data_IF_174485860626
#
_entry.id   IF_174485860626
#
_cell.length_a   1.000
_cell.length_b   1.000
_cell.length_c   1.000
_cell.angle_alpha   90.00
_cell.angle_beta   90.00
_cell.angle_gamma   90.00
#
_symmetry.space_group_name_H-M   'P 1'
#
loop_
_entity.id
_entity.type
_entity.pdbx_description
1 polymer ?
#
# COMPACT_ATOMS: atom_id res chain seq x y z
N UNK A 1 40.64 -13.90 0.14
CA UNK A 1 40.38 -14.02 -1.22
C UNK A 1 38.71 -15.34 -0.39
N UNK A 2 37.94 -14.91 -1.26
CA UNK A 2 36.85 -15.74 -0.76
C UNK A 2 36.58 -17.26 -1.41
N UNK A 3 37.86 -17.55 -2.16
CA UNK A 3 37.77 -18.69 -2.41
C UNK A 3 37.30 -18.69 -4.42
N UNK A 4 36.21 -17.99 -4.48
CA UNK A 4 35.04 -18.08 -6.16
C UNK A 4 35.02 -16.84 -6.92
N UNK A 5 35.79 -15.56 -5.86
CA UNK A 5 36.00 -14.22 -6.88
C UNK A 5 37.60 -13.93 -5.80
N UNK A 6 38.28 -12.91 -6.81
CA UNK A 6 39.27 -12.70 -5.87
C UNK A 6 39.31 -10.78 -5.96
N UNK A 7 37.72 -10.88 -4.86
CA UNK A 7 37.32 -9.74 -4.37
C UNK A 7 37.42 -9.97 -3.08
N UNK A 8 38.51 -8.93 -2.43
CA UNK A 8 38.78 -8.68 -1.00
C UNK A 8 37.40 -8.20 -0.16
N UNK A 9 37.75 -7.96 0.99
CA UNK A 9 36.84 -7.43 2.09
C UNK A 9 36.76 -6.10 1.58
N UNK A 10 38.35 -5.20 1.56
CA UNK A 10 38.34 -4.11 1.13
C UNK A 10 37.72 -3.61 -0.16
N UNK A 11 37.57 -4.49 -1.14
CA UNK A 11 36.75 -4.21 -2.27
C UNK A 11 35.36 -4.12 -2.35
N UNK A 12 34.72 -5.13 -1.24
CA UNK A 12 33.28 -4.87 -1.29
C UNK A 12 33.19 -3.42 0.02
N UNK A 13 34.05 -3.31 0.83
CA UNK A 13 34.12 -1.97 1.45
C UNK A 13 34.12 -0.62 0.60
N UNK A 14 34.89 -0.82 -0.55
CA UNK A 14 34.87 0.29 -1.64
C UNK A 14 33.23 0.08 -2.00
N UNK A 15 32.64 -0.91 -2.39
CA UNK A 15 32.07 -1.18 -3.13
C UNK A 15 30.49 -0.83 -2.49
N UNK A 16 30.53 -1.13 -1.17
CA UNK A 16 29.34 -0.14 -0.38
C UNK A 16 29.82 0.86 0.23
N UNK A 17 31.01 1.82 -0.02
CA UNK A 17 31.14 2.86 0.20
C UNK A 17 30.57 3.75 -0.80
N UNK A 18 30.87 3.59 -2.54
CA UNK A 18 30.81 3.87 -3.96
C UNK A 18 29.11 3.90 -3.75
N UNK A 19 28.32 3.22 -3.10
CA UNK A 19 26.82 3.26 -3.67
C UNK A 19 26.66 3.77 -2.64
N UNK A 20 27.38 4.16 -1.13
CA UNK A 20 26.50 5.11 -0.17
C UNK A 20 26.74 6.81 -0.55
N UNK A 21 28.17 6.75 -1.78
CA UNK A 21 28.33 7.97 -2.44
C UNK A 21 27.57 8.24 -3.42
N UNK A 22 27.24 7.22 -3.97
CA UNK A 22 26.46 7.85 -5.10
C UNK A 22 24.39 8.07 -4.23
N UNK A 23 24.30 7.16 -3.32
CA UNK A 23 23.29 8.01 -2.89
C UNK A 23 23.28 8.96 -2.39
N UNK A 24 24.22 9.27 -1.30
CA UNK A 24 23.83 10.78 -1.58
C UNK A 24 24.12 12.01 -2.12
N UNK A 25 24.60 11.54 -3.17
CA UNK A 25 24.63 12.46 -4.79
C UNK A 25 23.33 12.45 -5.25
N UNK A 26 22.27 11.63 -5.23
CA UNK A 26 20.91 11.65 -5.45
C UNK A 26 20.22 12.17 -4.26
N UNK A 27 20.66 12.42 -3.15
CA UNK A 27 19.83 13.03 -2.30
C UNK A 27 20.64 14.42 -2.75
N UNK A 28 21.47 14.98 -2.92
CA UNK A 28 22.27 15.92 -3.02
C UNK A 28 20.95 16.66 -4.60
N UNK A 29 20.91 16.01 -5.30
CA UNK A 29 20.25 16.19 -7.08
C UNK A 29 19.08 16.39 -6.45
N UNK A 30 18.50 15.44 -5.29
CA UNK A 30 16.69 15.84 -4.68
C UNK A 30 16.51 17.32 -4.27
N UNK A 31 17.96 17.76 -3.33
CA UNK A 31 17.87 18.74 -3.02
C UNK A 31 18.00 20.16 -3.45
N UNK A 32 18.29 20.20 -4.83
CA UNK A 32 18.31 20.82 -5.99
C UNK A 32 16.73 21.62 -5.79
N UNK A 33 16.51 20.43 -6.29
CA UNK A 33 14.70 21.00 -6.29
C UNK A 33 13.99 21.70 -5.59
N UNK A 34 14.40 22.02 -4.25
CA UNK A 34 14.02 23.11 -3.23
C UNK A 34 14.76 24.42 -3.62
N UNK A 35 15.82 24.65 -4.09
CA UNK A 35 16.73 25.61 -4.10
C UNK A 35 15.85 26.59 -6.09
N UNK A 36 15.21 25.48 -6.72
CA UNK A 36 14.56 26.11 -8.05
C UNK A 36 12.97 25.86 -8.23
N UNK A 37 12.17 26.54 -8.35
CA UNK A 37 10.70 26.40 -8.15
C UNK A 37 10.27 26.48 -9.48
N UNK A 38 10.90 26.05 -10.63
CA UNK A 38 11.01 25.47 -11.95
C UNK A 38 11.26 24.12 -11.76
N UNK A 39 11.98 23.40 -10.73
CA UNK A 39 11.78 22.10 -10.91
C UNK A 39 11.03 21.01 -10.40
N UNK A 40 9.95 21.75 -9.25
CA UNK A 40 8.93 20.94 -8.88
C UNK A 40 8.03 20.05 -9.97
N UNK A 41 8.08 20.83 -11.10
CA UNK A 41 7.13 19.87 -12.00
C UNK A 41 7.65 18.83 -12.18
N UNK A 42 9.03 18.15 -12.34
CA UNK A 42 9.74 17.59 -13.06
C UNK A 42 9.34 16.27 -11.93
N UNK A 43 8.53 14.99 -12.58
CA UNK A 43 8.58 14.00 -12.02
C UNK A 43 10.01 13.09 -12.44
N UNK A 44 10.78 13.60 -12.85
CA UNK A 44 12.03 12.86 -12.88
C UNK A 44 12.98 12.92 -11.20
N UNK A 45 12.38 13.98 -10.40
CA UNK A 45 12.99 14.13 -9.00
C UNK A 45 12.44 12.98 -7.94
N UNK A 46 10.99 12.38 -8.11
CA UNK A 46 10.71 11.76 -7.80
C UNK A 46 11.53 10.58 -7.88
N UNK A 47 12.42 10.07 -9.19
CA UNK A 47 12.92 8.58 -9.28
C UNK A 47 14.37 9.36 -8.92
N UNK A 48 14.40 10.28 -8.54
CA UNK A 48 16.26 10.61 -7.49
C UNK A 48 15.77 9.71 -6.03
N UNK A 49 14.70 10.81 -5.34
CA UNK A 49 14.39 10.20 -4.59
C UNK A 49 14.56 8.59 -3.89
N UNK A 50 13.79 8.08 -5.45
CA UNK A 50 13.69 6.28 -4.75
C UNK A 50 14.95 5.85 -5.31
N UNK A 51 15.72 5.93 -6.20
CA UNK A 51 17.16 5.81 -6.26
C UNK A 51 17.91 5.69 -4.93
N UNK A 52 17.89 7.16 -4.66
CA UNK A 52 18.85 7.50 -3.35
C UNK A 52 18.55 6.16 -2.32
N UNK A 53 17.28 6.20 -1.69
CA UNK A 53 16.74 5.36 -0.71
C UNK A 53 17.46 3.91 -1.51
N UNK A 54 17.38 3.22 -2.32
CA UNK A 54 17.27 2.19 -3.23
C UNK A 54 18.87 1.83 -2.94
N UNK A 55 19.66 2.96 -3.03
CA UNK A 55 21.48 2.50 -2.96
C UNK A 55 21.54 2.57 -1.53
N UNK A 56 20.99 3.72 -0.66
CA UNK A 56 21.40 3.39 0.83
C UNK A 56 20.87 1.92 1.25
N UNK A 57 20.05 1.89 1.39
CA UNK A 57 19.53 0.35 1.58
C UNK A 57 20.62 -0.47 1.29
N UNK A 58 20.85 -0.69 -0.34
CA UNK A 58 22.28 -1.80 -0.65
C UNK A 58 22.99 -1.65 -0.01
N UNK A 59 23.60 -0.71 -0.22
CA UNK A 59 24.71 -0.16 0.88
C UNK A 59 24.78 -0.70 2.17
N UNK A 60 23.87 -0.54 3.01
CA UNK A 60 23.76 -0.67 4.25
C UNK A 60 23.58 -1.99 4.56
N UNK A 61 22.42 -3.17 3.60
CA UNK A 61 22.50 -4.45 3.64
C UNK A 61 23.92 -5.19 3.19
N UNK A 62 24.23 -4.50 2.05
CA UNK A 62 25.82 -5.49 1.70
C UNK A 62 26.45 -6.70 2.58
N UNK A 63 27.29 -5.43 3.41
CA UNK A 63 28.23 -6.26 4.74
C UNK A 63 27.41 -7.36 5.26
N UNK A 64 25.85 -7.33 5.30
CA UNK A 64 25.29 -8.26 6.27
C UNK A 64 25.04 -9.36 4.76
N UNK A 65 24.44 -9.30 3.77
CA UNK A 65 24.60 -10.37 2.67
C UNK A 65 25.93 -10.69 2.30
N UNK A 66 27.04 -10.17 2.19
CA UNK A 66 28.26 -10.57 2.27
C UNK A 66 28.80 -11.83 3.76
N UNK A 67 28.48 -11.54 4.63
CA UNK A 67 28.60 -12.34 5.51
C UNK A 67 27.80 -13.33 5.57
N UNK A 68 26.27 -13.56 5.25
CA UNK A 68 25.88 -14.38 5.00
C UNK A 68 25.70 -15.49 3.81
N UNK A 69 26.22 -14.81 2.44
CA UNK A 69 26.80 -15.23 1.37
C UNK A 69 28.28 -16.49 1.79
N UNK A 70 29.37 -15.45 2.58
CA UNK A 70 30.25 -16.11 3.08
C UNK A 70 29.80 -17.42 3.77
N UNK A 71 29.43 -17.50 4.97
CA UNK A 71 28.93 -19.14 5.80
C UNK A 71 28.11 -19.66 4.95
N UNK A 72 27.20 -19.57 4.26
CA UNK A 72 26.83 -20.49 3.27
C UNK A 72 27.23 -21.02 2.38
N UNK A 73 28.58 -20.53 1.72
CA UNK A 73 29.61 -21.19 1.20
C UNK A 73 30.53 -21.89 1.93
N UNK A 74 30.86 -21.64 3.33
CA UNK A 74 31.87 -22.20 4.00
C UNK A 74 30.92 -23.38 4.77
N UNK A 75 28.99 -23.50 5.08
CA UNK A 75 28.64 -24.35 4.77
C UNK A 75 28.59 -25.21 3.68
N UNK A 76 28.25 -25.01 2.63
CA UNK A 76 27.99 -26.19 1.64
C UNK A 76 29.40 -27.12 0.84
N UNK A 77 30.94 -25.98 1.68
CA UNK A 77 32.29 -26.73 1.35
C UNK A 77 32.12 -28.27 2.26
N UNK A 78 31.78 -27.84 3.66
CA UNK A 78 31.30 -29.28 4.46
C UNK A 78 31.19 -29.91 4.08
N UNK A 79 29.96 -30.19 2.90
CA UNK A 79 29.04 -31.15 2.48
C UNK A 79 29.64 -32.00 1.18
N UNK A 80 30.28 -33.54 1.69
CA UNK A 80 31.29 -34.17 0.43
C UNK A 80 30.26 -34.15 -1.04
N UNK A 81 30.00 -33.76 -1.61
CA UNK A 81 29.37 -33.55 -2.77
C UNK A 81 30.26 -33.65 -3.92
N UNK A 82 30.44 -35.23 -4.00
CA UNK A 82 31.52 -36.15 -5.13
C UNK A 82 31.27 -35.33 -6.31
N UNK A 83 30.62 -34.60 -6.44
CA UNK A 83 30.06 -34.33 -8.42
C UNK A 83 30.14 -32.91 -8.13
N UNK A 84 30.28 -31.87 -7.22
CA UNK A 84 30.31 -30.51 -7.63
C UNK A 84 32.09 -30.54 -7.61
N UNK A 85 32.52 -30.35 -8.96
CA UNK A 85 34.01 -30.51 -8.61
C UNK A 85 34.73 -29.02 -8.98
N UNK A 86 33.75 -27.96 -8.76
CA UNK A 86 34.57 -26.53 -9.36
C UNK A 86 33.85 -25.32 -7.84
N UNK A 87 34.46 -25.31 -7.59
CA UNK A 87 34.25 -24.11 -6.38
C UNK A 87 33.37 -23.01 -6.71
N UNK A 88 33.12 -22.92 -8.53
CA UNK A 88 32.39 -21.64 -9.44
C UNK A 88 30.82 -22.05 -8.89
N UNK A 89 30.90 -23.77 -9.45
CA UNK A 89 29.58 -23.95 -9.70
C UNK A 89 28.53 -24.05 -8.41
N UNK A 90 29.02 -24.09 -6.95
CA UNK A 90 28.67 -24.05 -5.65
C UNK A 90 28.35 -22.58 -5.60
N UNK A 91 29.60 -21.66 -5.93
CA UNK A 91 28.91 -20.35 -5.61
C UNK A 91 27.37 -19.69 -6.57
N UNK A 92 27.32 -20.10 -8.06
CA UNK A 92 26.51 -19.86 -8.96
C UNK A 92 25.38 -20.48 -8.20
N UNK A 93 25.30 -21.50 -7.98
CA UNK A 93 23.99 -22.40 -7.19
C UNK A 93 23.68 -22.01 -5.67
N UNK A 94 24.82 -21.42 -4.94
CA UNK A 94 24.57 -20.77 -3.47
C UNK A 94 23.62 -19.14 -3.99
N UNK A 95 24.38 -18.09 -4.84
CA UNK A 95 22.97 -17.59 -5.56
C UNK A 95 22.41 -17.25 -6.36
N UNK A 96 22.11 -18.43 -6.83
CA UNK A 96 20.77 -18.86 -6.88
C UNK A 96 19.93 -19.01 -5.87
N UNK A 97 20.25 -20.27 -5.78
CA UNK A 97 19.13 -20.54 -3.99
C UNK A 97 18.72 -19.53 -3.57
N UNK A 98 19.54 -18.63 -3.20
CA UNK A 98 19.62 -17.15 -1.95
C UNK A 98 18.59 -16.20 -2.84
N UNK A 99 18.90 -16.22 -4.25
CA UNK A 99 17.31 -15.02 -5.01
C UNK A 99 16.18 -15.78 -5.50
N UNK A 100 16.43 -17.27 -5.19
CA UNK A 100 14.79 -17.93 -5.41
C UNK A 100 14.48 -17.94 -4.37
N UNK A 101 15.05 -18.02 -3.21
CA UNK A 101 14.50 -17.67 -1.68
C UNK A 101 13.89 -16.34 -1.00
N UNK A 102 14.72 -14.93 -2.17
CA UNK A 102 14.22 -13.89 -1.68
C UNK A 102 12.36 -13.63 -2.66
N UNK A 103 12.97 -13.91 -3.45
CA UNK A 103 11.36 -14.50 -4.80
C UNK A 103 10.19 -14.76 -4.13
N UNK A 104 10.72 -16.11 -3.63
CA UNK A 104 9.32 -17.41 -3.05
C UNK A 104 9.02 -16.43 -1.62
N UNK A 105 9.66 -15.65 -1.05
CA UNK A 105 9.66 -15.23 0.10
C UNK A 105 9.01 -13.73 -0.44
N UNK A 106 9.13 -13.00 -1.38
CA UNK A 106 8.39 -11.68 -1.60
C UNK A 106 7.16 -12.26 -2.38
N UNK A 107 6.82 -13.27 -2.85
CA UNK A 107 5.58 -13.72 -3.27
C UNK A 107 5.08 -13.79 -2.62
N UNK A 108 5.73 -14.54 -1.47
CA UNK A 108 4.57 -15.77 -0.24
C UNK A 108 4.00 -14.19 0.50
N UNK A 109 5.09 -13.47 0.92
CA UNK A 109 4.41 -12.14 1.63
C UNK A 109 3.72 -11.29 0.84
N UNK A 110 3.63 -10.67 -0.52
CA UNK A 110 3.12 -10.18 -1.43
C UNK A 110 1.40 -10.82 -1.29
N UNK A 111 1.41 -11.85 -1.82
CA UNK A 111 0.08 -13.13 -1.68
C UNK A 111 -0.71 -13.24 -0.33
N UNK A 112 0.11 -12.76 0.59
CA UNK A 112 -0.83 -12.56 2.16
C UNK A 112 -1.03 -11.38 2.29
N UNK A 113 -0.21 -10.16 2.38
CA UNK A 113 -0.89 -8.74 1.82
C UNK A 113 -1.88 -8.59 1.27
N UNK A 114 -2.09 -9.31 0.03
CA UNK A 114 -3.40 -9.14 -0.91
C UNK A 114 -4.47 -9.80 -0.41
N UNK A 115 -4.14 -10.84 0.41
CA UNK A 115 -5.21 -11.68 1.14
C UNK A 115 -5.74 -11.19 1.77
N UNK A 116 -5.25 -10.49 3.12
CA UNK A 116 -5.67 -9.72 3.96
C UNK A 116 -6.19 -8.28 3.82
N UNK A 117 -5.39 -7.61 2.51
CA UNK A 117 -6.67 -6.26 1.82
C UNK A 117 -8.13 -7.01 1.30
N UNK A 118 -7.83 -8.10 0.52
CA UNK A 118 -9.26 -8.64 0.35
C UNK A 118 -9.85 -8.58 1.17
N UNK A 119 -9.84 -9.35 2.59
CA UNK A 119 -10.86 -9.74 3.49
C UNK A 119 -10.80 -8.59 4.48
N UNK A 120 -10.41 -7.54 4.72
CA UNK A 120 -10.39 -6.35 4.92
C UNK A 120 -11.61 -5.55 4.06
N UNK A 121 -11.15 -5.37 2.90
CA UNK A 121 -12.54 -5.06 2.01
C UNK A 121 -13.70 -5.66 2.28
N UNK A 122 -13.99 -6.70 2.44
CA UNK A 122 -15.10 -7.67 2.19
C UNK A 122 -15.57 -7.37 4.02
N UNK A 123 -14.91 -7.05 5.12
CA UNK A 123 -15.67 -6.82 6.46
C UNK A 123 -15.94 -5.31 6.46
N UNK A 124 -15.51 -4.24 5.61
CA UNK A 124 -15.57 -2.99 5.51
C UNK A 124 -16.88 -2.81 4.66
N UNK A 125 -17.17 -3.74 3.97
CA UNK A 125 -18.46 -3.72 2.86
C UNK A 125 -19.90 -3.96 3.76
N UNK A 126 -19.39 -5.47 4.56
CA UNK A 126 -20.41 -6.12 5.28
C UNK A 126 -20.42 -5.07 6.51
N UNK A 127 -19.84 -4.44 7.34
CA UNK A 127 -20.20 -3.40 8.42
C UNK A 127 -20.56 -1.88 7.71
N UNK A 128 -20.43 -1.22 6.03
CA UNK A 128 -20.97 -0.75 5.87
C UNK A 128 -22.56 -0.37 5.35
N UNK A 129 -23.06 -1.79 5.05
CA UNK A 129 -24.27 -2.41 4.56
C UNK A 129 -25.11 -2.16 6.05
N UNK A 130 -24.28 -2.86 7.20
CA UNK A 130 -24.64 -3.01 8.65
C UNK A 130 -25.17 -1.84 8.96
N UNK A 131 -24.19 -0.86 8.51
CA UNK A 131 -24.44 0.47 9.42
C UNK A 131 -25.75 1.70 8.74
N UNK A 132 -26.16 0.91 7.65
CA UNK A 132 -26.83 1.24 6.70
C UNK A 132 -28.24 1.02 7.17
N UNK A 133 -28.73 -0.46 7.58
CA UNK A 133 -29.15 -0.55 7.84
C UNK A 133 -29.59 -0.69 9.65
N UNK A 134 -28.74 -0.53 10.35
CA UNK A 134 -28.95 0.21 11.92
C UNK A 134 -29.64 1.16 12.15
N UNK A 135 -28.95 2.30 10.53
CA UNK A 135 -29.17 3.53 10.34
C UNK A 135 -30.74 4.07 10.10
N UNK A 136 -31.90 3.07 9.37
CA UNK A 136 -33.00 2.88 8.76
C UNK A 136 -33.96 2.24 10.29
N UNK A 137 -32.94 1.38 11.16
CA UNK A 137 -34.05 0.72 12.21
C UNK A 137 -33.82 2.01 13.07
N UNK A 138 -32.72 2.66 13.73
CA UNK A 138 -32.96 3.93 13.92
C UNK A 138 -34.19 4.99 13.92
N UNK A 139 -34.26 5.21 12.55
CA UNK A 139 -35.90 5.94 12.40
C UNK A 139 -37.05 5.18 13.01
N UNK A 140 -36.69 4.04 12.32
CA UNK A 140 -38.22 3.21 13.10
C UNK A 140 -38.58 3.35 14.37
N UNK A 141 -37.32 3.75 15.28
CA UNK A 141 -37.20 3.73 16.87
C UNK A 141 -37.30 4.95 16.58
N UNK A 142 -37.51 6.46 15.54
CA UNK A 142 -37.79 7.61 16.69
C UNK A 142 -36.57 8.12 17.19
N UNK A 143 -35.34 7.43 16.34
CA UNK A 143 -33.96 8.30 17.08
C UNK A 143 -32.67 8.57 16.51
N UNK A 144 -33.45 9.60 15.60
CA UNK A 144 -33.22 10.22 14.75
C UNK A 144 -31.53 11.20 14.39
N UNK A 145 -30.82 11.31 15.61
CA UNK A 145 -29.41 12.05 16.11
C UNK A 145 -28.72 11.07 16.30
N UNK A 146 -28.52 9.57 16.35
CA UNK A 146 -28.14 8.18 16.25
C UNK A 146 -28.16 7.69 14.38
N UNK A 147 -29.66 7.96 14.18
CA UNK A 147 -29.43 7.56 12.73
C UNK A 147 -28.75 8.26 11.70
N UNK A 148 -28.34 9.45 12.01
CA UNK A 148 -27.38 10.14 11.02
C UNK A 148 -26.02 10.14 11.67
N UNK A 149 -25.82 10.02 12.73
CA UNK A 149 -24.43 9.63 12.95
C UNK A 149 -24.14 7.92 12.36
N UNK A 150 -24.60 6.71 12.43
CA UNK A 150 -24.43 5.73 12.01
C UNK A 150 -24.68 5.66 10.64
N UNK A 151 -25.34 6.22 10.07
CA UNK A 151 -25.86 6.43 8.26
C UNK A 151 -24.07 6.86 7.87
N UNK A 152 -23.85 8.30 8.70
CA UNK A 152 -22.31 8.91 8.50
C UNK A 152 -21.48 8.06 8.20
N UNK A 153 -20.96 7.09 9.62
CA UNK A 153 -20.57 5.73 9.81
C UNK A 153 -20.32 4.97 8.30
N UNK A 154 -21.72 4.78 7.15
CA UNK A 154 -21.02 3.82 6.66
C UNK A 154 -20.56 4.79 5.25
N UNK A 155 -20.63 6.08 5.43
CA UNK A 155 -19.86 6.52 4.15
C UNK A 155 -18.12 6.94 4.66
N UNK A 156 -18.06 6.73 5.95
CA UNK A 156 -16.63 6.70 6.45
C UNK A 156 -16.14 5.10 6.22
N UNK A 157 -17.03 4.09 6.13
CA UNK A 157 -16.52 3.12 5.99
C UNK A 157 -16.41 2.87 4.61
N UNK A 158 -17.28 3.28 3.70
CA UNK A 158 -17.21 3.02 2.07
C UNK A 158 -15.98 4.02 1.44
N UNK A 159 -15.76 5.46 2.06
CA UNK A 159 -14.62 5.86 1.79
C UNK A 159 -13.21 5.11 1.98
N UNK A 160 -12.92 4.13 3.58
CA UNK A 160 -11.91 3.14 4.06
C UNK A 160 -11.93 2.09 2.75
N UNK A 161 -12.85 1.41 2.58
CA UNK A 161 -13.17 0.66 1.22
C UNK A 161 -12.20 0.79 0.32
N UNK A 162 -12.79 2.17 -0.29
CA UNK A 162 -12.17 2.55 -1.48
C UNK A 162 -10.93 2.75 -1.71
N UNK A 163 -10.23 3.59 -0.18
CA UNK A 163 -8.88 3.85 -0.31
C UNK A 163 -8.14 2.65 -0.65
N UNK A 164 -8.68 1.73 0.15
CA UNK A 164 -7.86 0.50 -0.04
C UNK A 164 -8.11 -0.35 -1.45
N UNK A 165 -8.98 -0.23 -2.00
CA UNK A 165 -9.07 -1.22 -3.30
C UNK A 165 -8.41 0.00 -4.59
N UNK A 166 -8.11 0.94 -4.06
CA UNK A 166 -7.09 1.91 -4.93
C UNK A 166 -5.22 1.47 -4.29
N UNK A 167 -5.26 1.14 -3.54
CA UNK A 167 -3.95 0.67 -2.73
C UNK A 167 -3.57 1.80 -2.17
N UNK A 168 -4.28 2.58 -1.39
CA UNK A 168 -4.14 3.51 -0.42
C UNK A 168 -4.48 2.81 1.00
N UNK A 169 -3.57 3.00 2.30
CA UNK A 169 -3.95 2.30 3.35
C UNK A 169 -4.79 3.64 4.20
N UNK A 170 -5.96 3.51 4.07
CA UNK A 170 -6.78 4.76 4.94
C UNK A 170 -6.69 4.85 6.32
N UNK A 171 -5.24 4.21 7.18
CA UNK A 171 -4.90 4.40 8.20
C UNK A 171 -4.07 5.40 8.60
N UNK A 172 -3.45 5.71 7.62
CA UNK A 172 -2.29 6.61 7.28
C UNK A 172 -3.19 7.96 6.91
N UNK A 173 -4.34 8.26 6.62
CA UNK A 173 -4.77 9.48 6.02
C UNK A 173 -6.12 9.92 6.62
N UNK A 174 -6.00 11.60 6.82
CA UNK A 174 -6.91 12.25 7.63
C UNK A 174 -8.14 12.32 6.77
N UNK A 175 -9.41 12.28 6.64
CA UNK A 175 -10.80 12.14 6.16
C UNK A 175 -10.66 13.00 5.16
N UNK A 176 -10.37 14.30 5.36
CA UNK A 176 -10.17 15.52 4.65
C UNK A 176 -9.09 14.99 3.02
N UNK A 177 -8.31 14.63 3.52
CA UNK A 177 -6.95 14.06 2.13
C UNK A 177 -7.83 12.73 1.57
N UNK A 178 -8.00 12.02 2.52
CA UNK A 178 -9.27 10.72 1.81
C UNK A 178 -10.29 11.15 0.60
N UNK A 179 -10.85 12.33 1.18
CA UNK A 179 -11.89 12.84 0.23
C UNK A 179 -11.10 13.62 -1.02
N UNK A 180 -10.01 14.13 -0.62
CA UNK A 180 -9.38 14.92 -2.09
C UNK A 180 -9.23 13.47 -2.55
N UNK A 181 -8.32 12.45 -2.50
CA UNK A 181 -7.90 11.51 -2.56
C UNK A 181 -8.85 10.78 -3.82
N UNK A 182 -10.08 10.73 -3.70
CA UNK A 182 -11.43 9.79 -4.02
C UNK A 182 -11.88 11.11 -5.05
N UNK A 183 -11.70 12.16 -5.41
CA UNK A 183 -11.55 13.00 -6.30
C UNK A 183 -10.62 13.21 -7.38
N UNK A 184 -9.35 12.75 -6.93
CA UNK A 184 -8.32 12.84 -7.66
C UNK A 184 -8.37 11.45 -8.70
N UNK A 185 -8.92 10.58 -8.35
CA UNK A 185 -9.17 9.10 -9.07
C UNK A 185 -10.65 9.18 -9.43
N UNK A 186 -11.47 10.42 -9.52
CA UNK A 186 -12.68 10.08 -10.35
C UNK A 186 -13.05 9.52 -9.47
N UNK A 187 -13.39 8.73 -8.18
CA UNK A 187 -14.00 8.24 -7.55
C UNK A 187 -15.58 9.05 -7.38
N UNK A 188 -15.23 10.12 -7.13
CA UNK A 188 -16.59 10.98 -6.80
C UNK A 188 -16.21 12.49 -7.27
N UNK A 189 -17.31 13.51 -7.72
CA UNK A 189 -16.96 15.02 -7.98
C UNK A 189 -17.62 15.61 -6.81
N UNK A 190 -17.08 16.66 -7.25
CA UNK A 190 -17.08 18.21 -6.27
C UNK A 190 -18.78 18.66 -5.85
N UNK A 191 -19.50 17.96 -6.25
CA UNK A 191 -20.78 18.07 -5.65
C UNK A 191 -21.30 16.91 -4.96
N UNK A 192 -20.55 15.39 -4.99
CA UNK A 192 -20.68 14.94 -4.10
C UNK A 192 -20.11 14.76 -2.76
N UNK A 193 -18.72 15.80 -3.35
CA UNK A 193 -18.04 16.22 -1.55
C UNK A 193 -19.18 17.19 -0.60
N UNK A 194 -19.61 17.99 -1.82
CA UNK A 194 -20.13 18.84 -1.01
C UNK A 194 -22.09 18.19 -0.30
N UNK A 195 -22.30 16.70 -0.74
CA UNK A 195 -23.30 16.57 -0.21
C UNK A 195 -22.58 15.41 1.19
N UNK A 196 -21.63 15.04 1.06
CA UNK A 196 -20.34 14.38 1.70
C UNK A 196 -20.16 15.00 2.92
N UNK A 197 -20.06 17.04 3.20
CA UNK A 197 -19.99 17.75 3.63
C UNK A 197 -20.92 18.05 4.42
N UNK A 198 -21.96 18.26 3.80
CA UNK A 198 -23.04 18.55 4.66
C UNK A 198 -23.73 17.43 5.44
N UNK A 199 -23.80 16.10 4.99
CA UNK A 199 -23.74 15.35 6.27
C UNK A 199 -22.96 15.32 7.51
N UNK A 200 -21.74 14.95 7.14
CA UNK A 200 -20.64 15.40 8.11
C UNK A 200 -21.06 16.69 9.55
N UNK A 201 -21.51 18.04 8.48
CA UNK A 201 -21.90 19.10 9.37
C UNK A 201 -23.40 18.39 10.24
N UNK A 202 -24.28 17.59 10.11
CA UNK A 202 -25.28 17.25 10.63
C UNK A 202 -25.04 15.88 11.61
N UNK A 203 -23.92 14.86 11.24
CA UNK A 203 -23.47 14.33 12.74
C UNK A 203 -22.80 15.01 13.39
N UNK A 204 -21.87 16.01 13.32
CA UNK A 204 -21.50 16.61 14.07
C UNK A 204 -22.04 17.46 15.22
N UNK A 205 -23.13 18.02 14.68
CA UNK A 205 -24.32 18.56 15.41
C UNK A 205 -24.70 17.30 16.51
N UNK A 206 -25.37 16.24 16.09
CA UNK A 206 -25.93 15.08 16.07
C UNK A 206 -25.08 14.52 17.28
N UNK A 207 -23.62 14.84 17.56
CA UNK A 207 -22.99 14.15 18.21
C UNK A 207 -23.05 14.93 19.53
N UNK A 208 -22.55 16.26 19.26
CA UNK A 208 -22.78 17.26 20.41
C UNK A 208 -24.07 17.62 21.01
N UNK A 209 -25.07 16.62 21.42
CA UNK A 209 -26.12 16.80 22.28
C UNK A 209 -26.79 17.77 22.24
N UNK A 210 -26.92 18.73 22.23
CA UNK A 210 -27.64 19.87 22.50
C UNK A 210 -28.63 21.16 20.46
N UNK A 211 -28.18 19.77 19.53
CA UNK A 211 -29.46 19.87 18.48
C UNK A 211 -30.16 18.37 18.49
N UNK A 212 -31.50 18.71 18.56
CA UNK A 212 -32.85 17.68 17.85
C UNK A 212 -33.27 17.60 16.33
N UNK A 213 -32.88 16.46 15.62
CA UNK A 213 -33.02 16.87 14.69
C UNK A 213 -34.22 16.15 14.23
N UNK A 214 -34.83 16.49 13.07
CA UNK A 214 -36.57 15.85 12.57
C UNK A 214 -36.37 14.91 12.23
N UNK A 215 -37.25 14.33 12.13
CA UNK A 215 -37.49 12.74 10.55
C UNK A 215 -37.16 12.99 9.51
N UNK A 216 -37.20 14.08 9.15
CA UNK A 216 -37.44 14.71 7.88
C UNK A 216 -35.70 14.66 7.22
N UNK A 217 -35.16 15.44 8.34
CA UNK A 217 -33.93 15.90 8.17
C UNK A 217 -33.24 14.22 8.10
N UNK A 218 -33.59 13.51 9.09
CA UNK A 218 -32.97 12.17 9.14
C UNK A 218 -33.37 11.07 7.81
N UNK A 219 -34.28 11.27 7.28
CA UNK A 219 -34.63 10.55 5.93
C UNK A 219 -33.91 11.09 4.74
N UNK A 220 -33.52 12.48 4.82
CA UNK A 220 -32.72 12.79 3.97
C UNK A 220 -31.55 12.90 3.82
N UNK A 221 -30.53 12.61 5.32
CA UNK A 221 -29.20 12.23 4.75
C UNK A 221 -29.34 10.56 4.58
N UNK A 222 -30.26 9.54 5.20
CA UNK A 222 -30.05 8.36 4.45
C UNK A 222 -30.14 8.12 2.87
N UNK A 223 -31.12 9.59 2.44
CA UNK A 223 -31.00 9.45 0.94
C UNK A 223 -30.53 10.10 0.11
N UNK A 224 -29.53 10.96 0.54
CA UNK A 224 -28.05 11.46 0.29
C UNK A 224 -26.84 9.79 0.55
N UNK A 225 -26.84 9.08 1.55
CA UNK A 225 -26.31 8.28 1.60
C UNK A 225 -26.14 7.12 0.43
N UNK A 226 -27.63 6.63 0.17
CA UNK A 226 -27.70 5.76 -0.30
C UNK A 226 -27.53 6.66 -2.31
N UNK A 227 -27.59 7.88 -2.26
CA UNK A 227 -27.31 8.34 -3.78
C UNK A 227 -25.41 7.90 -3.49
N UNK A 228 -24.64 8.12 -2.70
CA UNK A 228 -23.38 8.39 -2.40
C UNK A 228 -22.51 7.01 -2.46
N UNK A 229 -23.24 6.18 -1.71
CA UNK A 229 -22.42 4.56 -1.42
C UNK A 229 -22.41 4.00 -2.87
N UNK A 230 -23.49 3.61 -3.87
CA UNK A 230 -23.03 3.21 -5.10
C UNK A 230 -21.77 3.71 -5.48
N UNK A 231 -21.26 5.00 -5.86
CA UNK A 231 -20.28 5.38 -6.25
C UNK A 231 -19.30 5.22 -5.79
N UNK A 232 -18.83 4.53 -4.62
CA UNK A 232 -17.78 3.70 -3.80
C UNK A 232 -17.42 2.39 -4.69
N UNK A 233 -19.00 1.79 -4.95
CA UNK A 233 -18.68 0.25 -5.76
C UNK A 233 -18.63 0.20 -7.25
N UNK A 234 -18.32 1.24 -7.69
CA UNK A 234 -18.82 0.90 -9.96
C UNK A 234 -17.71 1.21 -10.46
N UNK A 235 -16.56 1.90 -10.06
CA UNK A 235 -15.31 2.25 -10.84
C UNK A 235 -14.03 1.66 -10.53
N UNK A 236 -13.94 0.41 -10.02
CA UNK A 236 -12.55 -0.29 -9.75
C UNK A 236 -12.52 -1.43 -10.11
N UNK A 237 -13.45 -2.14 -10.66
CA UNK A 237 -13.63 -3.62 -11.31
C UNK A 237 -12.69 -3.68 -12.27
N UNK A 238 -12.73 -2.88 -13.51
CA UNK A 238 -11.08 -2.81 -14.31
C UNK A 238 -10.09 -2.89 -13.65
N UNK A 239 -9.30 -2.22 -12.70
CA UNK A 239 -8.13 -2.25 -12.22
C UNK A 239 -7.80 -3.26 -11.29
N UNK A 240 -8.46 -3.61 -10.87
CA UNK A 240 -8.40 -4.79 -9.48
C UNK A 240 -8.57 -6.27 -10.77
N UNK A 241 -9.22 -6.40 -11.50
CA UNK A 241 -9.05 -7.46 -12.75
C UNK A 241 -8.13 -7.51 -13.28
N UNK A 242 -7.51 -6.38 -13.45
CA UNK A 242 -6.32 -6.00 -14.21
C UNK A 242 -4.94 -6.64 -13.39
N UNK A 243 -4.84 -6.42 -12.17
CA UNK A 243 -3.93 -6.65 -11.53
C UNK A 243 -3.47 -8.19 -11.17
N UNK A 244 -5.21 -8.73 -11.44
CA UNK A 244 -5.28 -10.33 -10.37
C UNK A 244 -5.31 -11.01 -12.09
N UNK A 245 -5.51 -10.11 -13.28
CA UNK A 245 -5.43 -10.97 -14.49
C UNK A 245 -3.79 -11.42 -14.84
N UNK A 246 -3.08 -10.38 -14.75
CA UNK A 246 -1.71 -10.40 -14.73
C UNK A 246 -1.08 -11.22 -13.80
N UNK A 247 -1.33 -11.12 -12.32
CA UNK A 247 -1.00 -12.13 -11.52
C UNK A 247 -1.27 -13.69 -11.92
N UNK A 248 -2.43 -13.97 -12.59
CA UNK A 248 -2.78 -15.43 -12.91
C UNK A 248 -1.84 -15.60 -14.48
N UNK A 249 -1.91 -14.75 -15.01
CA UNK A 249 -0.99 -14.88 -16.09
C UNK A 249 0.40 -14.74 -16.03
N UNK A 250 0.91 -14.56 -14.98
CA UNK A 250 2.41 -14.89 -14.06
C UNK A 250 2.46 -15.64 -13.51
N UNK A 251 1.58 -16.38 -12.48
CA UNK A 251 1.52 -17.49 -11.57
C UNK A 251 1.04 -18.40 -12.44
N UNK A 252 0.14 -18.59 -13.76
CA UNK A 252 -0.41 -19.74 -14.35
C UNK A 252 -0.97 -20.20 -13.55
N UNK A 253 -2.42 -21.14 -14.23
CA UNK A 253 -3.46 -22.13 -13.54
C UNK A 253 -2.38 -23.77 -13.30
N UNK A 254 -0.91 -24.00 -14.07
CA UNK A 254 -0.17 -24.65 -13.49
C UNK A 254 1.02 -24.17 -13.01
N UNK A 255 0.75 -23.95 -11.97
CA UNK A 255 2.04 -24.14 -10.56
C UNK A 255 3.56 -24.74 -11.25
N UNK A 256 4.24 -23.57 -10.66
CA UNK A 256 5.59 -24.46 -10.48
C UNK A 256 5.63 -25.23 -9.85
#
# INVERSE_FOLDING_TARGET
NYGFVEINVFTLGYISLALLFLSVYFYALEYIKYGFKIFDRFALFKYFQVAAHTFYFIAILSPIIYVAMWGIVKLFLLIPISQLKSEKSIFVLSVGLFFSFLITGAIAAWKRYNEQRIAEVESLDESSVSAVKEADELIEKNRWNLSIIEAYRSIELGIKKKLLEIGINSKAVSSYRALEMLISNEVIDKNDLNKIQYVRQLRNQAAHSSVEFTKKEALQVIKTIKEILPKFETRIERAFFFEQKILDALVGKNGL
#
